data_IF_556070984676
#
_entry.id   IF_556070984676
#
_cell.length_a   1.000
_cell.length_b   1.000
_cell.length_c   1.000
_cell.angle_alpha   90.00
_cell.angle_beta   90.00
_cell.angle_gamma   90.00
#
_symmetry.space_group_name_H-M   'P 1'
#
loop_
_entity.id
_entity.type
_entity.pdbx_description
1 polymer ?
#
# COMPACT_ATOMS: atom_id res chain seq x y z
N UNK A 1 1.46 4.31 -12.44
CA UNK A 1 0.05 3.89 -12.24
C UNK A 1 -0.90 4.70 -13.18
N UNK A 2 -1.83 4.30 -13.80
CA UNK A 2 -3.55 4.86 -14.18
C UNK A 2 -4.53 4.76 -13.26
N UNK A 3 -5.17 6.05 -13.50
CA UNK A 3 -6.14 6.16 -12.77
C UNK A 3 -7.28 7.17 -13.58
N UNK A 4 -8.85 6.90 -13.54
CA UNK A 4 -9.73 8.03 -14.40
C UNK A 4 -9.79 8.85 -13.92
N UNK A 5 -9.68 10.11 -14.86
CA UNK A 5 -9.80 11.41 -14.47
C UNK A 5 -11.01 11.70 -13.58
N UNK A 6 -12.17 11.17 -13.88
CA UNK A 6 -13.54 11.82 -12.60
C UNK A 6 -13.52 11.13 -12.03
N UNK A 7 -13.63 10.17 -11.84
CA UNK A 7 -13.59 9.48 -10.57
C UNK A 7 -12.68 8.84 -9.71
N UNK A 8 -11.86 9.15 -10.20
CA UNK A 8 -9.88 9.22 -8.98
C UNK A 8 -10.02 7.35 -9.28
N UNK A 9 -10.96 6.73 -10.33
CA UNK A 9 -10.81 5.10 -9.81
C UNK A 9 -9.33 4.71 -10.06
N UNK A 10 -8.96 4.19 -9.49
CA UNK A 10 -7.26 2.82 -9.78
C UNK A 10 -7.50 2.00 -10.82
N UNK A 11 -7.01 2.38 -11.59
CA UNK A 11 -7.41 1.40 -13.14
C UNK A 11 -6.32 0.62 -12.65
N UNK A 12 -5.02 0.72 -13.05
CA UNK A 12 -3.78 -0.15 -13.06
C UNK A 12 -2.50 0.35 -12.50
N UNK A 13 -1.53 -0.60 -12.34
CA UNK A 13 -0.21 0.09 -11.70
C UNK A 13 0.89 -1.48 -11.61
N UNK A 14 1.81 -1.07 -12.27
CA UNK A 14 3.24 -1.92 -12.55
C UNK A 14 3.60 -1.07 -11.45
N UNK A 15 4.24 -2.17 -10.26
CA UNK A 15 5.64 -1.36 -9.66
C UNK A 15 6.47 -1.39 -9.97
N UNK A 16 7.62 -0.16 -9.99
CA UNK A 16 8.72 0.21 -10.49
C UNK A 16 9.99 -1.09 -9.96
N UNK A 17 10.66 -1.95 -10.13
CA UNK A 17 11.48 -2.49 -9.92
C UNK A 17 13.04 -1.85 -9.96
N UNK A 18 13.50 -1.21 -10.68
CA UNK A 18 14.44 -0.97 -11.29
C UNK A 18 15.13 -1.13 -11.98
N UNK A 19 16.47 -2.05 -11.84
CA UNK A 19 16.86 -2.25 -13.36
C UNK A 19 16.69 -3.66 -13.57
N UNK A 20 16.14 -3.90 -14.79
CA UNK A 20 15.49 -5.24 -15.31
C UNK A 20 16.74 -6.03 -16.12
N UNK A 21 17.37 -7.34 -15.71
CA UNK A 21 17.98 -8.06 -16.61
C UNK A 21 17.76 -8.44 -17.64
N UNK A 22 16.00 -8.71 -17.75
CA UNK A 22 15.61 -9.52 -18.66
C UNK A 22 15.23 -8.53 -19.62
N UNK A 23 15.71 -7.12 -19.65
CA UNK A 23 14.65 -6.01 -20.65
C UNK A 23 15.82 -6.60 -22.15
N UNK A 24 15.16 -6.68 -23.32
CA UNK A 24 16.12 -6.65 -24.37
C UNK A 24 16.63 -4.96 -24.47
N UNK A 25 17.99 -5.48 -25.02
CA UNK A 25 18.77 -4.56 -25.31
C UNK A 25 18.23 -3.34 -25.95
N UNK A 26 18.24 -1.77 -25.79
CA UNK A 26 17.60 -0.80 -26.36
C UNK A 26 16.20 -0.21 -26.06
N UNK A 27 15.45 -0.77 -25.49
CA UNK A 27 14.21 -0.41 -24.89
C UNK A 27 14.50 0.26 -23.64
N UNK A 28 13.67 1.69 -23.81
CA UNK A 28 13.88 2.76 -22.89
C UNK A 28 12.56 1.83 -22.05
N UNK A 29 12.49 1.75 -20.60
CA UNK A 29 11.47 1.91 -19.50
C UNK A 29 10.47 2.75 -20.19
N UNK A 30 10.37 4.16 -19.91
CA UNK A 30 9.21 4.92 -20.27
C UNK A 30 8.44 4.33 -21.59
N UNK A 31 8.90 3.42 -22.69
CA UNK A 31 8.20 3.16 -23.74
C UNK A 31 7.20 2.25 -23.59
N UNK A 32 7.37 1.42 -23.21
CA UNK A 32 6.44 0.46 -22.34
C UNK A 32 5.62 0.63 -21.12
N UNK A 33 5.87 1.54 -20.33
CA UNK A 33 5.43 1.46 -19.55
C UNK A 33 3.80 1.97 -19.08
N UNK A 34 3.61 2.86 -20.45
CA UNK A 34 2.05 3.36 -20.53
C UNK A 34 1.26 2.94 -21.88
N UNK A 35 2.11 2.11 -22.74
CA UNK A 35 1.42 0.93 -23.67
C UNK A 35 1.23 -0.36 -22.80
N UNK A 36 1.89 -0.67 -21.47
CA UNK A 36 1.67 -1.74 -20.38
C UNK A 36 0.45 -1.21 -19.89
N UNK A 37 0.30 -0.28 -19.34
CA UNK A 37 -0.79 0.09 -18.41
C UNK A 37 -2.17 0.30 -18.52
N UNK A 38 -2.00 0.65 -20.29
CA UNK A 38 -2.98 0.98 -20.92
C UNK A 38 -3.82 -0.14 -22.06
N UNK A 39 -2.78 -1.45 -22.06
CA UNK A 39 -3.42 -2.16 -22.47
C UNK A 39 -5.09 -2.79 -22.83
N UNK A 40 -5.69 -3.26 -21.09
CA UNK A 40 -6.72 -3.41 -21.46
C UNK A 40 -8.29 -2.09 -21.24
N UNK A 41 -7.52 -1.30 -21.43
CA UNK A 41 -8.02 0.21 -22.01
C UNK A 41 -7.96 0.71 -23.09
N UNK A 42 -7.31 0.14 -24.13
CA UNK A 42 -6.96 0.59 -25.45
C UNK A 42 -8.32 0.32 -26.67
N UNK A 43 -8.40 0.45 -27.47
CA UNK A 43 -9.50 0.10 -28.96
C UNK A 43 -10.54 0.94 -28.57
N UNK A 44 -10.53 1.55 -27.59
CA UNK A 44 -12.53 2.01 -26.60
C UNK A 44 -12.31 3.48 -27.33
N UNK A 45 -11.47 3.95 -28.02
CA UNK A 45 -11.41 5.84 -28.32
C UNK A 45 -11.28 6.30 -27.50
N UNK A 46 -10.48 5.88 -26.31
CA UNK A 46 -10.08 6.75 -24.92
C UNK A 46 -9.30 7.62 -25.19
N UNK A 47 -8.58 8.82 -24.29
CA UNK A 47 -7.63 9.43 -24.51
C UNK A 47 -6.79 9.14 -23.07
N UNK A 48 -4.97 8.77 -23.13
CA UNK A 48 -4.96 9.19 -21.73
C UNK A 48 -4.08 10.56 -21.66
N UNK A 49 -3.95 10.86 -20.46
CA UNK A 49 -2.77 12.17 -20.34
C UNK A 49 -1.86 11.61 -19.46
N UNK A 50 -0.61 12.30 -20.14
CA UNK A 50 0.65 11.55 -19.43
C UNK A 50 1.77 12.85 -19.66
N UNK A 51 2.41 12.63 -18.23
CA UNK A 51 3.43 13.85 -18.28
C UNK A 51 4.76 13.57 -18.92
N UNK A 52 5.70 14.75 -18.72
CA UNK A 52 6.98 14.66 -19.47
C UNK A 52 8.02 13.38 -19.86
N UNK A 53 7.61 12.51 -19.03
CA UNK A 53 8.51 11.21 -19.16
C UNK A 53 8.04 10.42 -20.05
N UNK A 54 6.63 10.17 -19.99
CA UNK A 54 5.78 9.01 -20.76
C UNK A 54 5.14 9.82 -21.91
N UNK A 55 6.23 11.30 -22.65
CA UNK A 55 5.22 11.58 -23.36
C UNK A 55 6.36 11.63 -24.92
N UNK A 56 6.21 10.76 -25.91
CA UNK A 56 6.90 11.10 -27.18
C UNK A 56 6.06 10.91 -28.31
N UNK A 57 6.18 11.68 -29.82
CA UNK A 57 5.77 11.37 -30.80
C UNK A 57 5.58 9.63 -30.83
N UNK A 58 6.47 9.18 -31.04
CA UNK A 58 6.90 7.48 -31.22
C UNK A 58 5.13 6.53 -30.30
N UNK A 59 5.31 6.71 -29.23
CA UNK A 59 4.07 6.52 -28.13
C UNK A 59 2.40 7.33 -28.74
N UNK A 60 2.82 8.28 -28.93
CA UNK A 60 1.41 9.05 -29.53
C UNK A 60 0.96 8.20 -30.54
N UNK A 61 2.01 7.79 -31.34
CA UNK A 61 1.49 7.14 -32.97
C UNK A 61 1.06 5.31 -32.45
N UNK A 62 2.18 4.92 -31.72
CA UNK A 62 1.45 3.29 -31.64
C UNK A 62 0.05 3.63 -30.67
N UNK A 63 -0.17 4.38 -29.68
CA UNK A 63 -1.22 4.66 -28.85
C UNK A 63 -2.84 4.81 -29.79
N UNK A 64 -2.50 5.91 -31.01
CA UNK A 64 -3.47 6.21 -32.05
C UNK A 64 -3.53 5.09 -32.72
N UNK A 65 -2.70 4.10 -33.26
CA UNK A 65 -3.11 2.99 -34.31
C UNK A 65 -3.67 1.64 -33.03
N UNK A 66 -3.83 1.77 -31.96
CA UNK A 66 -4.65 1.04 -30.99
C UNK A 66 -6.11 1.86 -30.19
N UNK A 67 -6.46 3.21 -31.23
CA UNK A 67 -7.59 4.08 -31.32
C UNK A 67 -7.85 4.14 -29.55
N UNK A 68 -6.42 5.15 -29.55
CA UNK A 68 -6.26 5.65 -28.38
C UNK A 68 -5.16 6.97 -28.42
N UNK A 69 -6.34 8.24 -28.16
CA UNK A 69 -5.27 9.19 -28.21
C UNK A 69 -4.63 9.68 -26.91
N UNK A 70 -3.31 10.11 -27.31
CA UNK A 70 -2.75 10.36 -26.27
C UNK A 70 -2.43 12.26 -25.85
N UNK A 71 -2.43 12.74 -24.64
CA UNK A 71 -2.18 14.43 -24.43
C UNK A 71 -1.47 14.40 -23.50
N UNK A 72 0.18 15.30 -23.49
CA UNK A 72 0.83 15.15 -22.55
C UNK A 72 1.74 15.92 -23.06
N UNK A 73 2.87 16.56 -22.02
CA UNK A 73 3.46 17.73 -21.88
C UNK A 73 5.27 17.22 -22.96
N UNK A 74 5.56 17.72 -23.43
CA UNK A 74 6.49 17.26 -24.11
C UNK A 74 8.16 17.85 -23.64
N UNK A 75 9.08 17.08 -23.15
CA UNK A 75 10.27 17.97 -22.86
C UNK A 75 10.74 18.55 -24.10
N UNK A 76 11.48 19.72 -23.63
CA UNK A 76 12.30 20.58 -24.61
C UNK A 76 13.31 19.67 -25.57
N UNK A 77 14.30 19.27 -24.23
CA UNK A 77 15.00 18.31 -25.06
C UNK A 77 15.09 17.21 -26.01
N UNK A 78 13.30 16.57 -25.82
CA UNK A 78 13.65 15.57 -27.06
C UNK A 78 14.27 16.13 -28.60
N UNK A 79 15.00 14.94 -28.74
CA UNK A 79 15.01 15.18 -30.39
C UNK A 79 14.40 14.87 -31.39
N UNK A 80 12.88 14.71 -31.29
CA UNK A 80 12.19 14.92 -32.04
C UNK A 80 11.30 16.25 -32.34
N UNK A 81 11.65 17.24 -30.98
CA UNK A 81 11.52 18.84 -31.60
C UNK A 81 12.54 19.50 -32.48
N UNK A 82 11.42 19.83 -33.76
CA UNK A 82 12.40 20.30 -34.28
C UNK A 82 12.85 21.89 -34.43
N UNK A 83 13.97 22.11 -35.11
CA UNK A 83 14.89 23.40 -34.14
C UNK A 83 13.73 24.80 -34.04
N UNK A 84 12.96 24.85 -34.82
CA UNK A 84 11.68 25.98 -34.36
C UNK A 84 11.17 26.15 -33.80
N UNK A 85 10.51 24.57 -33.08
CA UNK A 85 10.12 24.61 -31.58
C UNK A 85 10.84 25.26 -30.56
N UNK A 86 12.06 25.58 -30.61
CA UNK A 86 13.26 25.75 -29.50
C UNK A 86 13.14 27.24 -29.44
N UNK A 87 12.77 27.87 -30.42
CA UNK A 87 12.90 29.51 -30.79
C UNK A 87 12.08 29.86 -29.27
N UNK A 88 12.73 31.10 -29.01
CA UNK A 88 11.88 32.19 -28.35
C UNK A 88 10.47 32.56 -28.95
N UNK A 89 9.17 32.88 -28.11
CA UNK A 89 8.41 33.51 -29.31
C UNK A 89 7.50 34.36 -28.05
N UNK A 90 6.78 35.41 -28.64
CA UNK A 90 6.46 36.41 -27.84
C UNK A 90 5.70 36.02 -26.46
N UNK A 91 5.33 36.46 -25.39
CA UNK A 91 5.22 36.40 -23.99
C UNK A 91 3.15 36.20 -24.98
N UNK A 92 2.67 34.53 -24.28
CA UNK A 92 1.34 34.55 -24.43
C UNK A 92 0.81 34.06 -25.92
N UNK A 93 1.90 33.80 -26.70
CA UNK A 93 2.53 33.65 -28.25
C UNK A 93 2.11 32.14 -28.29
N UNK A 94 1.07 31.33 -29.09
CA UNK A 94 1.01 29.83 -29.57
C UNK A 94 1.56 29.63 -31.01
N UNK A 95 2.44 28.74 -30.98
CA UNK A 95 2.68 28.41 -32.32
C UNK A 95 2.31 26.50 -32.48
N UNK A 96 1.70 26.32 -33.43
CA UNK A 96 1.38 24.67 -33.49
C UNK A 96 2.18 24.46 -34.46
N UNK A 97 2.23 23.13 -34.43
CA UNK A 97 3.08 22.38 -35.23
C UNK A 97 2.45 21.02 -35.61
N UNK A 98 1.94 20.61 -36.87
CA UNK A 98 1.20 19.80 -37.15
C UNK A 98 2.47 18.31 -38.20
N UNK A 99 1.99 17.25 -37.45
CA UNK A 99 2.71 15.93 -38.40
C UNK A 99 2.01 14.76 -38.23
N UNK A 100 1.36 14.53 -39.47
CA UNK A 100 -0.08 13.58 -39.68
C UNK A 100 -1.26 14.05 -38.53
N UNK A 101 -1.60 13.04 -37.81
CA UNK A 101 -2.74 12.91 -36.39
C UNK A 101 -2.01 13.71 -35.37
N UNK A 102 -1.00 13.77 -35.28
CA UNK A 102 -0.24 14.24 -33.86
C UNK A 102 -0.05 15.92 -34.40
N UNK A 103 -0.69 16.82 -33.59
CA UNK A 103 -0.16 18.05 -33.08
C UNK A 103 0.88 18.67 -32.24
N UNK A 104 1.58 18.94 -32.13
CA UNK A 104 2.33 20.20 -30.98
C UNK A 104 2.25 21.24 -31.32
N UNK A 105 1.68 21.77 -29.37
CA UNK A 105 1.21 22.81 -29.13
C UNK A 105 2.59 23.47 -28.64
N UNK A 106 3.20 24.75 -29.10
CA UNK A 106 4.22 25.65 -27.82
C UNK A 106 3.33 26.49 -27.74
N UNK A 107 3.53 26.79 -26.40
CA UNK A 107 2.67 28.01 -25.73
C UNK A 107 3.75 28.75 -24.71
N UNK A 108 4.14 30.12 -25.01
CA UNK A 108 5.32 31.23 -24.36
C UNK A 108 4.38 31.35 -23.21
N UNK A 109 4.40 30.53 -22.09
CA UNK A 109 3.62 30.98 -21.10
C UNK A 109 4.01 31.78 -20.22
N UNK A 110 5.57 32.19 -19.83
CA UNK A 110 6.62 33.11 -19.16
C UNK A 110 7.24 33.20 -20.09
N UNK A 111 8.09 34.74 -19.57
CA UNK A 111 9.27 35.14 -20.46
C UNK A 111 10.54 34.21 -20.85
N UNK A 112 10.87 33.02 -20.08
CA UNK A 112 12.06 31.99 -20.25
C UNK A 112 11.16 30.58 -20.02
N UNK A 113 10.23 30.71 -20.22
CA UNK A 113 9.57 29.38 -20.54
C UNK A 113 8.34 28.87 -21.35
N UNK A 114 8.64 28.33 -22.37
CA UNK A 114 7.76 27.68 -22.59
C UNK A 114 7.02 26.11 -22.76
N UNK A 115 5.77 26.61 -22.86
CA UNK A 115 5.17 24.79 -22.40
C UNK A 115 4.82 24.48 -24.03
N UNK A 116 5.43 23.02 -23.89
CA UNK A 116 5.35 22.35 -25.11
C UNK A 116 4.13 20.99 -24.97
N UNK A 117 3.20 20.77 -25.70
CA UNK A 117 1.82 19.54 -25.70
C UNK A 117 2.06 19.43 -26.44
N UNK A 118 2.09 17.92 -26.73
CA UNK A 118 2.35 16.93 -27.87
C UNK A 118 0.53 16.43 -27.57
N UNK A 119 -0.39 16.45 -28.59
CA UNK A 119 -1.56 15.41 -28.39
C UNK A 119 -1.83 15.40 -29.89
N UNK A 120 -2.67 13.23 -29.54
CA UNK A 120 -3.27 13.01 -31.32
C UNK A 120 -4.99 13.30 -30.69
N UNK A 121 -5.25 13.85 -29.78
CA UNK A 121 -6.62 14.06 -29.59
C UNK A 121 -7.57 15.49 -30.64
N UNK A 122 -6.13 16.87 -30.48
CA UNK A 122 -7.05 17.99 -30.85
C UNK A 122 -5.97 18.09 -32.22
N UNK A 123 -7.60 17.64 -33.78
CA UNK A 123 -7.01 18.07 -34.86
C UNK A 123 -6.80 19.65 -35.03
N UNK A 124 -7.66 20.59 -34.15
CA UNK A 124 -7.37 21.88 -34.53
C UNK A 124 -6.66 22.75 -33.18
N UNK A 125 -6.11 23.50 -32.67
CA UNK A 125 -5.69 23.88 -31.53
C UNK A 125 -6.45 25.45 -31.65
N UNK A 126 -7.71 25.24 -30.78
CA UNK A 126 -8.23 27.07 -30.43
C UNK A 126 -7.37 27.79 -29.07
N UNK A 127 -6.88 29.11 -29.63
CA UNK A 127 -6.51 29.59 -28.48
C UNK A 127 -7.89 30.94 -28.00
N UNK A 128 -7.54 30.94 -26.60
CA UNK A 128 -8.49 31.91 -26.05
C UNK A 128 -8.05 33.09 -26.78
N UNK A 129 -9.22 33.96 -26.53
CA UNK A 129 -8.81 35.51 -27.23
C UNK A 129 -8.69 36.47 -26.06
N UNK A 130 -9.03 36.28 -24.76
CA UNK A 130 -8.77 37.14 -23.84
C UNK A 130 -7.42 36.39 -22.96
N UNK A 131 -6.99 37.89 -22.22
CA UNK A 131 -5.96 37.75 -20.99
C UNK A 131 -4.74 37.12 -22.00
N UNK A 132 -4.27 36.13 -20.91
CA UNK A 132 -3.60 35.21 -21.29
C UNK A 132 -3.55 33.94 -22.83
N UNK A 133 -3.95 34.04 -23.26
CA UNK A 133 -4.78 33.40 -24.21
C UNK A 133 -4.35 32.12 -24.54
N UNK A 134 -5.01 31.37 -23.74
CA UNK A 134 -4.14 30.05 -23.22
C UNK A 134 -4.97 28.87 -24.47
N UNK A 135 -3.58 28.11 -25.05
CA UNK A 135 -4.18 27.32 -26.09
C UNK A 135 -5.79 26.21 -24.94
N UNK A 136 -6.49 25.92 -25.71
CA UNK A 136 -7.17 24.35 -25.44
C UNK A 136 -6.98 22.98 -25.14
N UNK A 137 -5.54 23.00 -25.62
CA UNK A 137 -4.69 21.68 -25.85
C UNK A 137 -4.20 21.86 -23.75
N UNK A 138 -3.46 22.80 -23.69
CA UNK A 138 -2.95 23.74 -22.32
C UNK A 138 -3.85 22.90 -21.84
N UNK A 139 -5.22 23.91 -21.85
CA UNK A 139 -6.70 24.13 -20.37
C UNK A 139 -7.26 22.13 -20.62
N UNK A 140 -6.71 21.56 -21.36
CA UNK A 140 -7.12 20.09 -21.72
C UNK A 140 -6.12 19.51 -20.58
N UNK A 141 -4.82 19.46 -21.12
CA UNK A 141 -3.93 19.07 -20.15
C UNK A 141 -3.99 19.16 -18.86
N UNK A 142 -4.18 21.04 -17.91
CA UNK A 142 -4.33 20.88 -16.96
C UNK A 142 -5.48 20.38 -16.14
N UNK A 143 -7.00 20.01 -16.92
CA UNK A 143 -8.29 19.00 -16.41
C UNK A 143 -7.29 17.88 -16.02
N UNK A 144 -7.35 17.35 -16.81
CA UNK A 144 -6.76 15.89 -17.37
C UNK A 144 -5.88 15.46 -16.21
N UNK A 145 -4.74 16.23 -15.93
CA UNK A 145 -3.77 15.59 -15.50
C UNK A 145 -3.24 15.50 -14.05
N UNK A 146 -4.57 15.52 -13.43
CA UNK A 146 -4.46 15.56 -11.99
C UNK A 146 -4.78 14.18 -11.58
N UNK A 147 -5.21 13.49 -12.60
CA UNK A 147 -6.40 12.20 -11.94
C UNK A 147 -4.87 11.55 -10.79
N UNK A 148 -3.93 10.87 -11.04
CA UNK A 148 -3.35 10.59 -10.32
C UNK A 148 -2.59 10.79 -9.51
N UNK A 149 -2.62 12.27 -9.03
CA UNK A 149 -2.04 12.97 -8.04
C UNK A 149 -3.04 13.51 -6.73
N UNK A 150 -4.59 13.36 -7.75
CA UNK A 150 -5.23 13.47 -6.30
C UNK A 150 -5.40 11.73 -5.84
N UNK A 151 -5.86 10.63 -6.91
CA UNK A 151 -5.91 9.33 -6.27
C UNK A 151 -4.60 9.13 -5.13
N UNK A 152 -3.22 9.85 -5.37
CA UNK A 152 -1.92 9.88 -4.40
C UNK A 152 -2.29 10.46 -3.35
N UNK A 153 -2.92 11.51 -3.51
CA UNK A 153 -3.38 12.41 -2.31
C UNK A 153 -4.30 11.69 -1.68
N UNK A 154 -5.53 11.25 -2.07
CA UNK A 154 -6.28 10.34 -1.48
C UNK A 154 -6.07 9.30 -0.66
N UNK A 155 -4.94 8.45 -1.12
CA UNK A 155 -4.63 7.63 -0.50
C UNK A 155 -3.43 7.87 0.88
N UNK A 156 -2.91 9.03 0.36
CA UNK A 156 -1.61 9.52 1.55
C UNK A 156 -2.24 9.58 3.28
N UNK A 157 -3.79 10.19 2.62
CA UNK A 157 -4.89 10.99 3.94
C UNK A 157 -5.48 10.16 4.55
N UNK A 158 -5.61 9.03 4.15
CA UNK A 158 -5.88 7.44 5.12
C UNK A 158 -5.25 6.44 4.72
N UNK A 159 -4.26 6.52 5.12
CA UNK A 159 -3.25 5.40 4.99
C UNK A 159 -3.59 4.53 5.78
N UNK A 160 -3.05 3.35 5.97
CA UNK A 160 -3.16 1.99 7.01
C UNK A 160 -1.40 1.35 7.18
N UNK A 161 -0.37 2.14 6.13
CA UNK A 161 0.74 2.32 6.34
C UNK A 161 1.31 2.41 7.90
N UNK A 162 1.76 1.31 8.63
CA UNK A 162 2.30 1.47 9.69
C UNK A 162 3.92 1.27 9.10
N UNK A 163 5.18 1.63 10.12
CA UNK A 163 6.50 1.23 10.31
C UNK A 163 7.06 -0.16 10.33
N UNK A 164 7.86 0.05 8.63
CA UNK A 164 7.85 -1.10 8.74
C UNK A 164 9.59 -1.41 7.83
N UNK A 165 9.90 -2.46 8.41
CA UNK A 165 11.71 -2.81 7.98
C UNK A 165 11.54 -3.82 6.83
N UNK A 166 9.88 -4.13 6.25
CA UNK A 166 10.02 -5.14 5.24
C UNK A 166 8.59 -4.32 3.78
N UNK A 167 9.53 -4.18 2.82
CA UNK A 167 9.20 -3.53 1.93
C UNK A 167 8.05 -4.62 1.63
N UNK A 168 7.70 -5.59 1.35
CA UNK A 168 6.53 -6.45 0.42
C UNK A 168 5.07 -5.83 1.58
N UNK A 169 5.05 -5.46 3.08
CA UNK A 169 4.11 -5.36 3.88
C UNK A 169 3.72 -3.89 3.50
N UNK A 170 4.59 -2.86 2.98
CA UNK A 170 4.39 -1.27 2.68
C UNK A 170 4.13 -1.22 1.37
N UNK A 171 4.25 -2.37 0.13
CA UNK A 171 3.52 -2.53 -1.26
C UNK A 171 1.75 -2.70 -0.41
N UNK A 172 1.81 -4.05 0.55
CA UNK A 172 0.40 -4.93 0.95
C UNK A 172 -0.37 -3.31 1.43
N UNK A 173 -0.04 -2.76 2.29
CA UNK A 173 -1.15 -1.53 2.51
C UNK A 173 -0.84 -0.85 1.48
N UNK A 174 -0.18 -0.41 1.05
CA UNK A 174 -0.44 0.75 -0.63
C UNK A 174 -1.85 -0.28 -1.02
N UNK A 175 -1.84 -1.43 -1.45
CA UNK A 175 -3.08 -2.09 -2.36
C UNK A 175 -4.15 -2.20 -1.43
N UNK A 176 -4.18 -2.53 -0.12
CA UNK A 176 -5.34 -1.75 0.71
C UNK A 176 -5.69 -0.63 0.61
N UNK A 177 -4.86 0.78 0.48
CA UNK A 177 -5.43 2.10 0.50
C UNK A 177 -6.33 2.52 -0.76
N UNK A 178 -5.84 1.74 -1.91
CA UNK A 178 -5.98 1.66 -3.09
C UNK A 178 -7.03 1.16 -3.52
N UNK A 179 -7.76 -0.12 -2.44
CA UNK A 179 -8.84 -0.75 -2.74
C UNK A 179 -9.60 -0.45 -2.22
N UNK A 180 -9.96 0.07 -1.08
CA UNK A 180 -10.50 1.23 -0.04
C UNK A 180 -11.12 2.32 -1.18
N UNK A 181 -10.37 2.99 -1.43
CA UNK A 181 -10.39 3.73 -2.67
C UNK A 181 -11.53 3.39 -3.40
N UNK A 182 -10.95 2.33 -4.64
CA UNK A 182 -11.78 1.80 -5.31
C UNK A 182 -13.37 1.50 -4.90
N UNK A 183 -13.32 0.70 -3.84
CA UNK A 183 -14.84 -0.22 -2.97
C UNK A 183 -15.43 1.41 -2.99
N UNK A 184 -15.06 2.22 -2.08
CA UNK A 184 -15.82 3.67 -1.92
C UNK A 184 -16.31 4.29 -3.46
N UNK A 185 -15.85 4.45 -4.16
CA UNK A 185 -16.26 4.59 -5.46
C UNK A 185 -17.20 4.38 -6.30
N UNK A 186 -16.97 2.61 -5.99
CA UNK A 186 -18.12 1.97 -6.21
C UNK A 186 -19.23 1.60 -5.57
N UNK A 187 -19.40 2.14 -4.60
CA UNK A 187 -20.49 1.76 -3.44
C UNK A 187 -21.73 3.19 -3.54
N UNK A 188 -20.22 4.57 -3.93
CA UNK A 188 -21.18 5.58 -4.37
C UNK A 188 -22.11 5.39 -6.02
N UNK A 189 -21.31 4.51 -6.86
CA UNK A 189 -21.95 4.73 -8.15
C UNK A 189 -23.35 3.65 -8.31
N UNK A 190 -22.55 2.62 -7.83
CA UNK A 190 -24.19 1.25 -7.14
C UNK A 190 -25.05 1.40 -6.64
N UNK A 191 -25.27 2.70 -5.55
CA UNK A 191 -25.98 2.98 -4.39
C UNK A 191 -26.92 4.23 -4.65
N UNK A 192 -26.06 5.31 -5.74
CA UNK A 192 -26.20 6.77 -5.49
C UNK A 192 -26.11 7.52 -4.34
N UNK A 193 -25.41 6.58 -3.27
CA UNK A 193 -25.42 7.55 -2.17
C UNK A 193 -23.69 8.19 -1.80
N UNK A 194 -24.46 9.52 -0.74
CA UNK A 194 -23.65 10.58 -1.06
C UNK A 194 -23.13 10.38 0.51
N UNK A 195 -21.95 9.59 0.63
CA UNK A 195 -21.25 9.12 1.52
C UNK A 195 -19.57 9.83 1.69
N UNK A 196 -19.45 10.48 2.95
CA UNK A 196 -18.07 11.09 3.09
C UNK A 196 -17.14 9.60 3.18
N UNK A 197 -16.09 9.75 2.40
CA UNK A 197 -14.94 8.79 2.43
C UNK A 197 -14.50 8.52 3.82
N UNK A 198 -14.45 9.06 4.84
CA UNK A 198 -13.68 8.95 6.41
C UNK A 198 -15.06 7.86 6.78
N UNK A 199 -16.32 8.11 6.41
CA UNK A 199 -17.22 7.65 7.10
C UNK A 199 -17.29 5.76 6.55
N UNK A 200 -17.21 6.16 5.17
CA UNK A 200 -17.29 4.61 4.67
C UNK A 200 -15.94 3.78 4.78
N UNK A 201 -14.96 4.38 5.08
CA UNK A 201 -13.77 3.38 5.51
C UNK A 201 -13.89 3.31 7.09
N UNK A 202 -14.60 4.00 7.97
CA UNK A 202 -14.94 3.83 9.62
C UNK A 202 -16.06 2.26 9.24
N UNK A 203 -17.03 2.39 8.91
CA UNK A 203 -17.97 1.65 8.58
C UNK A 203 -17.03 0.04 7.83
N UNK A 204 -16.75 -0.14 6.54
CA UNK A 204 -15.70 -0.93 6.22
C UNK A 204 -14.85 -1.62 7.26
N UNK A 205 -14.44 -0.52 7.98
CA UNK A 205 -13.23 -1.14 9.14
C UNK A 205 -14.38 -2.06 10.26
N UNK A 206 -15.54 -1.41 10.34
CA UNK A 206 -16.20 -2.50 11.49
C UNK A 206 -16.75 -3.82 10.99
N UNK A 207 -17.28 -3.73 10.09
CA UNK A 207 -17.64 -5.16 8.95
C UNK A 207 -16.49 -6.11 8.87
N UNK A 208 -15.15 -5.17 8.38
CA UNK A 208 -14.00 -6.39 8.80
C UNK A 208 -13.86 -7.28 10.11
N UNK A 209 -13.84 -6.61 10.80
CA UNK A 209 -13.58 -6.87 12.38
C UNK A 209 -14.56 -7.46 12.66
N UNK A 210 -16.34 -7.65 12.28
CA UNK A 210 -17.31 -7.79 12.81
C UNK A 210 -16.80 -9.40 13.45
N UNK A 211 -16.76 -10.24 12.23
CA UNK A 211 -16.50 -11.84 12.95
C UNK A 211 -15.33 -12.03 13.85
N UNK A 212 -14.51 -11.57 13.64
CA UNK A 212 -13.26 -11.72 14.77
C UNK A 212 -13.85 -11.32 15.96
N UNK A 213 -14.23 -10.55 16.55
CA UNK A 213 -14.69 -9.72 17.48
C UNK A 213 -15.90 -10.39 18.37
N UNK A 214 -16.88 -10.92 17.04
CA UNK A 214 -17.70 -12.26 18.06
C UNK A 214 -17.27 -13.43 18.27
N UNK A 215 -16.12 -14.18 17.68
CA UNK A 215 -15.60 -14.99 17.99
C UNK A 215 -14.19 -14.80 19.39
N UNK A 216 -14.00 -13.42 19.67
CA UNK A 216 -13.38 -13.11 20.51
C UNK A 216 -14.35 -12.72 22.04
N UNK A 217 -15.50 -12.42 21.68
CA UNK A 217 -16.81 -12.50 22.60
C UNK A 217 -17.27 -13.44 23.07
N UNK A 218 -17.27 -14.79 22.04
CA UNK A 218 -17.55 -16.50 22.27
C UNK A 218 -16.92 -16.64 23.52
N UNK A 219 -17.51 -16.79 24.69
CA UNK A 219 -17.56 -17.66 25.94
C UNK A 219 -15.94 -18.73 25.08
N UNK A 220 -15.03 -19.03 26.20
CA UNK A 220 -13.91 -20.49 25.84
C UNK A 220 -14.65 -21.90 25.95
N UNK A 221 -14.61 -22.22 24.16
CA UNK A 221 -14.63 -23.68 24.18
C UNK A 221 -14.88 -24.53 25.47
N UNK A 222 -15.45 -24.93 26.20
CA UNK A 222 -15.46 -25.92 27.12
C UNK A 222 -14.15 -26.58 27.06
N UNK A 223 -12.74 -26.48 27.62
CA UNK A 223 -12.08 -27.56 26.98
C UNK A 223 -12.02 -28.71 28.02
N UNK A 224 -12.54 -29.81 26.94
CA UNK A 224 -12.39 -30.93 27.57
C UNK A 224 -11.49 -31.26 28.27
N UNK A 225 -10.72 -31.27 29.05
CA UNK A 225 -9.53 -32.09 29.76
C UNK A 225 -10.10 -33.11 29.58
N UNK A 226 -9.58 -34.55 29.33
CA UNK A 226 -9.71 -35.85 29.60
C UNK A 226 -9.69 -35.49 31.11
N UNK A 227 -10.68 -36.03 32.04
CA UNK A 227 -10.75 -36.68 33.13
C UNK A 227 -10.03 -38.06 33.28
N UNK A 228 -8.47 -37.33 33.14
CA UNK A 228 -7.27 -38.88 33.78
C UNK A 228 -7.82 -38.77 35.07
N UNK A 229 -8.25 -40.17 35.61
CA UNK A 229 -8.48 -40.09 36.84
C UNK A 229 -7.39 -40.07 37.56
N UNK A 230 -7.97 -39.29 38.96
CA UNK A 230 -6.72 -38.89 39.59
C UNK A 230 -5.83 -40.16 40.23
N UNK A 231 -4.55 -40.60 40.30
CA UNK A 231 -4.06 -42.03 40.79
C UNK A 231 -4.34 -41.48 41.90
N UNK A 232 -5.49 -42.67 42.56
CA UNK A 232 -5.57 -42.19 44.41
C UNK A 232 -4.30 -42.78 45.20
N UNK A 233 -3.47 -41.82 45.48
CA UNK A 233 -2.77 -41.07 46.25
C UNK A 233 -3.01 -41.46 47.99
N UNK A 234 -2.78 -42.81 48.46
CA UNK A 234 -2.82 -42.31 49.94
C UNK A 234 -2.32 -41.59 50.76
N UNK A 235 -3.36 -40.84 51.55
CA UNK A 235 -2.55 -39.87 52.36
C UNK A 235 -1.48 -40.06 53.37
N UNK A 236 -0.81 -39.45 53.36
CA UNK A 236 0.32 -39.52 54.43
C UNK A 236 -0.27 -39.42 55.22
N UNK A 237 0.39 -40.33 56.25
CA UNK A 237 0.45 -40.34 57.75
C UNK A 237 1.21 -39.13 58.18
N UNK A 238 0.44 -38.00 58.85
CA UNK A 238 1.18 -36.52 58.92
C UNK A 238 1.84 -37.02 60.35
N UNK A 239 3.26 -37.31 60.29
CA UNK A 239 3.91 -37.63 62.73
C UNK A 239 2.83 -35.90 63.01
N UNK A 240 2.17 -36.83 64.07
CA UNK A 240 1.76 -35.71 65.21
C UNK A 240 3.00 -35.15 65.55
N UNK A 241 4.15 -35.09 65.84
CA UNK A 241 5.30 -34.52 66.69
C UNK A 241 6.12 -33.95 65.57
N UNK A 242 6.54 -32.59 65.80
CA UNK A 242 7.78 -32.35 65.30
C UNK A 242 9.06 -32.46 65.13
N UNK A 243 9.79 -33.59 64.63
CA UNK A 243 10.67 -34.15 64.72
C UNK A 243 12.28 -32.76 63.98
N UNK A 244 13.86 -32.93 64.62
CA UNK A 244 14.22 -32.04 64.39
C UNK A 244 14.87 -32.22 63.30
N UNK A 245 15.01 -31.23 62.24
CA UNK A 245 15.88 -31.85 61.09
C UNK A 245 16.91 -32.66 60.98
N UNK A 246 16.98 -33.46 60.41
CA UNK A 246 18.30 -33.99 59.55
C UNK A 246 19.31 -33.95 58.75
N UNK A 247 18.88 -33.13 57.85
CA UNK A 247 20.05 -32.78 56.86
C UNK A 247 21.02 -32.31 56.58
N UNK A 248 20.89 -31.09 57.21
CA UNK A 248 22.16 -30.20 57.29
C UNK A 248 22.36 -30.15 59.08
N UNK A 249 23.90 -30.19 59.80
CA UNK A 249 24.33 -30.32 60.47
C UNK A 249 24.26 -28.59 61.46
N UNK A 250 23.84 -27.88 60.92
CA UNK A 250 23.49 -26.80 61.52
C UNK A 250 22.24 -26.44 61.30
N UNK A 251 21.12 -27.35 61.20
CA UNK A 251 19.81 -27.20 61.10
C UNK A 251 19.17 -27.54 62.93
N UNK A 252 19.84 -27.09 63.54
CA UNK A 252 20.26 -27.46 65.14
C UNK A 252 18.50 -27.45 66.05
N UNK A 253 18.12 -26.30 65.79
CA UNK A 253 17.00 -26.11 66.23
C UNK A 253 15.63 -25.82 65.44
N UNK A 254 15.66 -26.55 63.85
CA UNK A 254 14.62 -26.35 63.28
C UNK A 254 14.11 -27.48 62.98
N UNK A 255 12.39 -27.63 63.62
CA UNK A 255 11.83 -28.93 63.71
C UNK A 255 10.57 -29.06 62.70
N UNK A 256 10.03 -30.37 62.63
CA UNK A 256 9.20 -30.24 61.13
C UNK A 256 8.63 -31.87 61.10
N UNK A 257 7.44 -31.65 60.82
CA UNK A 257 6.73 -32.58 60.53
C UNK A 257 7.14 -33.28 58.59
N UNK A 258 7.52 -32.57 58.08
CA UNK A 258 8.05 -33.00 56.52
C UNK A 258 9.18 -33.99 56.35
N UNK A 259 8.57 -35.32 55.99
CA UNK A 259 9.88 -35.98 56.09
C UNK A 259 10.58 -36.28 54.07
N UNK A 260 11.53 -36.50 54.27
CA UNK A 260 12.04 -36.87 52.52
C UNK A 260 11.34 -37.84 52.00
N UNK A 261 10.79 -38.04 50.85
CA UNK A 261 10.14 -39.31 49.89
C UNK A 261 11.38 -40.12 49.96
N UNK A 262 12.99 -39.81 49.38
CA UNK A 262 13.58 -40.67 48.98
C UNK A 262 14.50 -41.31 50.44
N UNK A 263 15.39 -40.99 51.39
CA UNK A 263 15.80 -40.89 52.84
C UNK A 263 14.85 -41.35 53.58
N UNK A 264 13.84 -41.12 53.77
CA UNK A 264 12.66 -41.06 54.78
C UNK A 264 13.38 -40.06 56.22
N UNK A 265 14.08 -39.13 56.05
CA UNK A 265 14.75 -38.70 57.28
C UNK A 265 13.73 -37.15 57.21
N UNK A 266 14.03 -36.47 58.55
CA UNK A 266 12.73 -35.74 58.89
C UNK A 266 13.66 -34.21 58.04
N UNK A 267 13.06 -33.31 56.96
CA UNK A 267 13.81 -32.10 56.34
C UNK A 267 12.68 -31.21 56.50
N UNK A 268 13.49 -29.85 57.03
CA UNK A 268 13.12 -28.27 57.15
C UNK A 268 12.70 -27.77 55.85
N UNK A 269 11.53 -26.43 55.94
CA UNK A 269 11.84 -25.68 54.64
C UNK A 269 13.16 -25.28 53.78
N UNK A 270 14.02 -24.85 54.63
CA UNK A 270 14.91 -24.59 54.05
C UNK A 270 15.78 -25.84 53.61
N UNK A 271 15.46 -26.76 53.40
CA UNK A 271 16.42 -27.98 53.03
C UNK A 271 15.27 -28.56 51.79
N UNK A 272 14.25 -28.39 51.52
CA UNK A 272 13.43 -29.11 50.73
C UNK A 272 13.48 -28.36 49.63
N UNK A 273 13.84 -29.39 48.00
CA UNK A 273 13.92 -28.28 46.81
C UNK A 273 12.32 -28.66 46.21
N UNK A 274 11.70 -27.51 45.95
CA UNK A 274 10.27 -27.45 45.72
C UNK A 274 9.57 -28.13 44.48
N UNK A 275 9.62 -29.56 44.18
CA UNK A 275 9.24 -30.32 43.57
C UNK A 275 8.64 -31.38 43.99
N UNK A 276 9.09 -31.55 45.03
CA UNK A 276 8.48 -32.92 46.00
C UNK A 276 9.33 -33.00 47.03
N UNK A 277 8.88 -33.33 48.36
CA UNK A 277 9.80 -33.11 49.60
C UNK A 277 10.80 -34.20 49.18
N UNK A 278 11.52 -33.59 48.69
CA UNK A 278 13.52 -34.47 48.78
C UNK A 278 14.50 -33.38 49.36
N UNK A 279 15.13 -34.19 50.15
CA UNK A 279 16.24 -33.36 50.77
C UNK A 279 17.57 -33.28 49.81
N UNK A 280 18.41 -32.44 49.96
CA UNK A 280 19.82 -32.02 49.53
C UNK A 280 20.60 -33.08 49.15
N UNK A 281 20.73 -34.23 49.98
CA UNK A 281 21.14 -35.57 49.64
C UNK A 281 20.90 -36.42 49.06
N UNK A 282 19.32 -36.03 48.75
CA UNK A 282 18.75 -37.18 47.43
C UNK A 282 18.38 -36.67 45.86
N UNK A 283 19.33 -34.98 46.49
CA UNK A 283 19.12 -34.41 44.64
C UNK A 283 19.65 -34.97 43.86
#
# INVERSE_FOLDING_TARGET
MAADVDSKYFLNGIPYLGKDAARPAGQRLGERVVLNLMEPFMDKGRNVTTDNFFTSLSRAKCLLARNTSLVGTMNAARRELPPSAKQRADLHSTKVLKHERATLTLYQAKRKKTVSILSTLHQMVLTGTEGKRKPETITFYNTTKVGVDSLDQMARLYSTKGATRRWPVAVFCNILDLAAINAWVLYRQCTGANIARRAFILELAKELRREHMLAKAAPPAPVQRPLLPLPYVPHPQVPERRRQCQINAHCKQNKTTVVCSGCKRPVCGKCVVQLEPRCLKCV
#
